data_IF_762451366031
#
_entry.id   IF_762451366031
#
_cell.length_a   1.000
_cell.length_b   1.000
_cell.length_c   1.000
_cell.angle_alpha   90.00
_cell.angle_beta   90.00
_cell.angle_gamma   90.00
#
_symmetry.space_group_name_H-M   'P 1'
#
loop_
_entity.id
_entity.type
_entity.pdbx_description
1 polymer ?
#
# COMPACT_ATOMS: atom_id res chain seq x y z
N UNK A 1 -19.19 -17.27 28.13
CA UNK A 1 -19.92 -15.70 28.36
C UNK A 1 -19.03 -14.84 27.28
N UNK A 2 -19.41 -14.53 26.69
CA UNK A 2 -18.69 -13.51 25.40
C UNK A 2 -18.45 -12.09 26.15
N UNK A 3 -17.35 -12.23 26.69
CA UNK A 3 -16.64 -10.89 27.22
C UNK A 3 -15.96 -9.83 26.30
N UNK A 4 -16.88 -7.97 26.30
CA UNK A 4 -16.41 -7.38 25.89
C UNK A 4 -15.16 -7.12 25.61
N UNK A 5 -14.49 -7.27 27.08
CA UNK A 5 -12.93 -7.07 27.19
C UNK A 5 -12.10 -8.72 26.37
N UNK A 6 -12.77 -10.00 25.36
CA UNK A 6 -12.46 -10.61 25.11
C UNK A 6 -11.13 -10.39 24.33
N UNK A 7 -10.01 -10.94 23.66
CA UNK A 7 -8.54 -10.47 22.95
C UNK A 7 -9.63 -10.39 21.70
N UNK A 8 -10.59 -12.00 21.41
CA UNK A 8 -10.93 -11.81 19.83
C UNK A 8 -11.90 -10.52 19.56
N UNK A 9 -12.81 -9.79 20.80
CA UNK A 9 -14.02 -8.34 20.81
C UNK A 9 -13.09 -7.70 20.44
N UNK A 10 -11.56 -7.76 20.80
CA UNK A 10 -10.83 -6.59 20.33
C UNK A 10 -10.21 -6.34 19.65
N UNK A 11 -9.71 -7.08 19.23
CA UNK A 11 -9.52 -7.42 17.46
C UNK A 11 -10.42 -7.18 16.63
N UNK A 12 -11.40 -7.60 17.10
CA UNK A 12 -12.44 -7.40 15.30
C UNK A 12 -12.57 -5.51 15.22
N UNK A 13 -12.91 -5.23 16.42
CA UNK A 13 -13.32 -3.67 16.74
C UNK A 13 -11.48 -3.24 16.30
N UNK A 14 -10.36 -3.51 16.17
CA UNK A 14 -9.56 -2.90 15.84
C UNK A 14 -9.53 -2.93 14.07
N UNK A 15 -9.68 -4.22 13.67
CA UNK A 15 -9.62 -4.43 12.29
C UNK A 15 -10.62 -3.44 11.22
N UNK A 16 -11.97 -3.52 12.41
CA UNK A 16 -13.26 -2.68 12.06
C UNK A 16 -12.79 -0.74 12.03
N UNK A 17 -11.71 -0.64 12.70
CA UNK A 17 -11.39 0.68 12.77
C UNK A 17 -10.51 0.95 11.52
N UNK A 18 -9.37 0.07 11.96
CA UNK A 18 -8.79 0.16 10.48
C UNK A 18 -9.30 0.20 9.19
N UNK A 19 -9.94 -0.98 9.20
CA UNK A 19 -10.83 -1.01 7.49
C UNK A 19 -11.53 0.37 7.25
N UNK A 20 -12.33 1.09 8.68
CA UNK A 20 -12.68 1.99 8.13
C UNK A 20 -11.82 3.21 7.58
N UNK A 21 -10.37 3.47 8.26
CA UNK A 21 -9.98 4.39 8.11
C UNK A 21 -9.26 3.97 6.83
N UNK A 22 -8.94 2.90 6.40
CA UNK A 22 -8.52 2.23 4.91
C UNK A 22 -9.66 2.90 3.92
N UNK A 23 -10.48 2.77 4.25
CA UNK A 23 -11.61 2.99 3.30
C UNK A 23 -11.88 4.46 2.41
N UNK A 24 -11.50 4.99 4.28
CA UNK A 24 -11.73 6.34 3.38
C UNK A 24 -10.54 7.13 3.22
N UNK A 25 -9.25 6.78 3.20
CA UNK A 25 -8.23 7.11 2.26
C UNK A 25 -8.07 6.66 1.15
N UNK A 26 -8.56 5.52 0.63
CA UNK A 26 -8.87 4.93 -0.62
C UNK A 26 -9.81 5.73 -1.67
N UNK A 27 -11.18 6.20 -1.11
CA UNK A 27 -12.30 6.87 -1.25
C UNK A 27 -11.41 8.46 -1.75
N UNK A 28 -10.37 8.87 -0.84
CA UNK A 28 -9.83 10.24 -1.41
C UNK A 28 -8.70 9.90 -2.17
N UNK A 29 -7.93 8.83 -2.18
CA UNK A 29 -7.15 8.64 -3.70
C UNK A 29 -8.10 8.45 -4.88
N UNK A 30 -9.17 7.76 -4.55
CA UNK A 30 -10.08 7.66 -6.58
C UNK A 30 -10.62 9.00 -6.79
N UNK A 31 -10.79 9.55 -5.67
CA UNK A 31 -11.60 11.29 -5.88
C UNK A 31 -10.51 11.72 -6.45
N UNK A 32 -8.81 11.19 -6.39
CA UNK A 32 -8.01 12.29 -7.19
C UNK A 32 -7.29 11.66 -8.51
N UNK A 33 -8.15 10.45 -8.56
CA UNK A 33 -8.70 9.99 -9.86
C UNK A 33 -6.41 9.44 -9.98
N UNK A 34 -5.54 10.26 -10.17
CA UNK A 34 -4.51 9.92 -9.77
C UNK A 34 -3.45 9.76 -9.03
N UNK A 35 -2.28 8.71 -8.90
CA UNK A 35 -1.73 8.64 -7.90
C UNK A 35 -0.07 8.11 -7.99
N UNK A 36 0.67 8.19 -7.36
CA UNK A 36 1.86 7.66 -7.11
C UNK A 36 2.21 6.65 -5.89
N UNK A 37 2.21 5.26 -6.64
CA UNK A 37 3.07 4.10 -5.16
C UNK A 37 4.41 4.49 -4.80
N UNK A 38 4.49 4.31 -3.53
CA UNK A 38 5.51 4.23 -2.90
C UNK A 38 5.84 2.94 -1.95
N UNK A 39 7.06 2.15 -2.23
CA UNK A 39 7.06 1.34 -1.29
C UNK A 39 8.61 1.19 -1.27
N UNK A 40 8.72 1.08 0.70
CA UNK A 40 9.89 1.08 1.34
C UNK A 40 9.34 -0.76 1.92
N UNK A 41 10.82 -0.75 2.57
CA UNK A 41 11.34 -2.16 2.92
C UNK A 41 11.90 -1.92 4.58
N UNK A 42 11.16 -2.38 5.05
CA UNK A 42 11.12 -2.00 6.18
C UNK A 42 11.61 -4.09 7.44
N UNK A 43 12.62 -3.84 8.20
CA UNK A 43 12.88 -5.67 8.61
C UNK A 43 11.54 -5.53 9.90
N UNK A 44 10.78 -6.69 10.11
CA UNK A 44 9.79 -6.73 10.69
C UNK A 44 10.84 -7.52 12.43
N UNK A 45 9.99 -6.85 13.36
CA UNK A 45 10.78 -7.17 14.94
C UNK A 45 11.45 -8.73 14.91
N UNK A 46 10.49 -10.05 13.51
CA UNK A 46 10.74 -11.23 13.22
C UNK A 46 11.94 -11.65 12.28
N UNK A 47 12.80 -10.47 11.86
CA UNK A 47 13.86 -10.33 10.59
C UNK A 47 13.28 -10.98 9.49
N UNK A 48 11.92 -10.78 9.37
CA UNK A 48 11.11 -11.00 8.25
C UNK A 48 10.82 -10.02 7.42
N UNK A 49 11.38 -9.50 6.13
CA UNK A 49 11.29 -8.34 5.73
C UNK A 49 9.68 -8.18 4.96
N UNK A 50 9.59 -6.72 5.51
CA UNK A 50 8.06 -6.65 5.25
C UNK A 50 7.97 -5.14 4.33
N UNK A 51 7.08 -5.05 3.42
CA UNK A 51 6.96 -3.75 2.51
C UNK A 51 5.96 -3.11 3.07
N UNK A 52 6.34 -1.47 3.75
CA UNK A 52 5.06 -0.89 3.36
C UNK A 52 4.45 -0.50 2.71
N UNK A 53 3.15 -0.09 2.05
CA UNK A 53 2.75 0.76 0.62
C UNK A 53 2.13 1.85 1.17
N UNK A 54 2.14 2.94 0.46
CA UNK A 54 1.73 4.31 0.84
C UNK A 54 1.91 4.86 -0.21
N UNK A 55 0.77 5.80 -0.67
CA UNK A 55 0.14 6.30 -1.89
C UNK A 55 0.13 7.60 -2.01
N UNK A 56 0.81 8.91 -2.80
CA UNK A 56 0.92 9.44 -2.75
C UNK A 56 -0.31 9.93 -3.51
N UNK A 57 -0.94 10.99 -3.51
CA UNK A 57 -2.07 11.88 -4.28
C UNK A 57 -2.69 13.61 -4.19
N UNK A 58 -2.96 13.73 -4.91
CA UNK A 58 -3.50 15.11 -4.47
C UNK A 58 -4.73 15.68 -3.99
N UNK A 59 -4.73 15.79 -2.98
CA UNK A 59 -6.31 16.07 -1.96
C UNK A 59 -6.40 17.20 -2.25
N UNK A 60 -7.90 17.66 -2.60
CA UNK A 60 -8.42 18.92 -2.64
C UNK A 60 -9.64 18.90 -1.78
N UNK A 61 -9.82 19.86 -1.71
CA UNK A 61 -10.86 20.55 -0.72
C UNK A 61 -11.17 21.96 -1.09
N UNK A 62 -12.31 22.26 -1.71
CA UNK A 62 -12.78 23.65 -2.53
C UNK A 62 -11.47 24.08 -2.78
N UNK A 63 -11.17 25.28 -2.40
CA UNK A 63 -9.74 26.04 -3.32
C UNK A 63 -8.40 25.65 -3.05
N UNK A 64 -8.60 24.84 -1.81
CA UNK A 64 -7.29 24.09 -1.28
C UNK A 64 -6.64 22.65 -1.75
N UNK A 65 -5.36 22.94 -2.02
CA UNK A 65 -4.66 22.10 -2.97
C UNK A 65 -3.89 21.32 -2.34
N UNK A 66 -3.26 19.63 -1.82
CA UNK A 66 -2.45 19.86 -1.04
C UNK A 66 -1.62 18.05 -1.46
N UNK A 67 -0.51 17.77 -1.58
CA UNK A 67 -0.43 16.60 -2.02
C UNK A 67 -0.48 15.51 -0.05
N UNK A 68 -1.23 15.06 -0.30
CA UNK A 68 -1.18 13.63 0.66
C UNK A 68 -0.30 12.42 0.74
N UNK A 69 0.35 12.14 1.61
CA UNK A 69 1.18 10.64 1.34
C UNK A 69 0.17 9.72 2.46
N UNK A 70 -0.50 8.53 2.17
CA UNK A 70 -1.43 7.96 2.81
C UNK A 70 -0.72 6.61 3.11
N UNK A 71 -0.52 5.72 4.28
CA UNK A 71 -0.12 4.39 4.52
C UNK A 71 -1.30 3.60 4.29
N UNK A 72 -1.10 2.54 3.63
CA UNK A 72 -2.19 1.65 3.27
C UNK A 72 -2.15 0.29 3.84
N UNK A 73 -0.78 -0.11 4.24
CA UNK A 73 -0.57 -1.45 4.99
C UNK A 73 0.54 -1.86 4.86
N UNK A 74 1.14 -2.96 5.78
CA UNK A 74 2.35 -4.13 5.21
C UNK A 74 2.10 -4.97 4.70
N UNK A 75 2.73 -5.59 3.82
CA UNK A 75 2.85 -6.93 3.02
C UNK A 75 3.98 -7.96 3.62
N UNK A 76 3.96 -9.01 3.31
CA UNK A 76 5.38 -9.66 3.74
C UNK A 76 6.17 -9.93 2.37
N UNK A 77 7.42 -9.97 2.73
CA UNK A 77 8.35 -9.88 1.42
C UNK A 77 9.37 -10.76 1.75
N UNK A 78 8.59 -12.39 1.67
CA UNK A 78 9.76 -13.79 1.66
C UNK A 78 10.57 -13.29 0.72
N UNK A 79 11.82 -13.46 0.65
CA UNK A 79 12.77 -13.85 -0.40
C UNK A 79 12.17 -13.96 -1.90
N UNK A 80 11.61 -13.25 -2.32
CA UNK A 80 10.72 -13.20 -3.73
C UNK A 80 11.41 -12.65 -5.01
N UNK A 81 10.94 -13.33 -6.04
CA UNK A 81 11.70 -12.65 -7.53
C UNK A 81 11.04 -11.48 -7.58
N UNK A 82 11.54 -10.47 -8.58
CA UNK A 82 11.00 -9.29 -9.04
C UNK A 82 9.42 -9.52 -9.59
N UNK A 83 9.27 -10.87 -10.35
CA UNK A 83 8.00 -11.02 -10.70
C UNK A 83 7.15 -11.65 -9.59
N UNK A 84 7.41 -11.95 -8.59
CA UNK A 84 6.31 -12.48 -7.53
C UNK A 84 6.14 -11.21 -6.46
N UNK A 85 7.06 -10.44 -6.88
CA UNK A 85 7.05 -8.95 -5.53
C UNK A 85 5.92 -7.81 -6.76
N UNK A 86 6.07 -7.80 -8.11
CA UNK A 86 5.05 -7.24 -8.98
C UNK A 86 3.98 -7.24 -8.59
N UNK A 87 3.47 -9.04 -8.88
CA UNK A 87 2.16 -9.43 -8.56
C UNK A 87 1.58 -9.12 -7.41
N UNK A 88 2.47 -9.44 -6.24
CA UNK A 88 1.69 -9.26 -5.04
C UNK A 88 1.58 -7.66 -4.50
N UNK A 89 2.48 -6.54 -5.90
CA UNK A 89 1.75 -5.38 -5.77
C UNK A 89 0.66 -5.19 -6.22
N UNK A 90 0.41 -5.86 -7.31
CA UNK A 90 -0.59 -5.57 -8.35
C UNK A 90 -2.03 -6.09 -8.20
N UNK A 91 -1.50 -7.10 -6.92
CA UNK A 91 -2.93 -7.77 -6.38
C UNK A 91 -3.39 -6.50 -5.05
N UNK A 92 -2.77 -6.24 -3.92
CA UNK A 92 -2.85 -5.35 -3.06
C UNK A 92 -3.66 -4.42 -3.59
N UNK A 93 -3.13 -3.94 -4.29
CA UNK A 93 -3.44 -2.78 -5.64
C UNK A 93 -5.03 -3.00 -6.04
N UNK A 94 -5.66 -4.04 -6.34
CA UNK A 94 -7.10 -4.43 -6.97
C UNK A 94 -7.65 -4.98 -5.66
N UNK A 95 -7.00 -5.00 -4.36
CA UNK A 95 -7.61 -5.43 -3.43
C UNK A 95 -8.44 -4.33 -2.65
N UNK A 96 -7.36 -2.70 -2.66
CA UNK A 96 -7.57 -1.73 -2.15
C UNK A 96 -8.51 -0.93 -3.59
N UNK A 97 -8.98 -1.53 -4.66
CA UNK A 97 -9.48 -1.46 -6.07
C UNK A 97 -9.01 -0.16 -7.08
N UNK A 98 -7.69 -0.09 -6.78
CA UNK A 98 -6.72 1.07 -7.11
C UNK A 98 -6.40 0.13 -8.42
N UNK A 99 -7.01 0.89 -9.27
CA UNK A 99 -6.55 0.72 -10.81
C UNK A 99 -5.10 1.33 -11.00
N UNK A 100 -3.84 0.43 -11.32
CA UNK A 100 -3.05 0.64 -11.88
C UNK A 100 -2.56 1.22 -13.04
N UNK A 101 -3.57 1.34 -13.53
CA UNK A 101 -3.74 2.17 -15.32
C UNK A 101 -3.77 3.78 -14.95
N UNK A 102 -3.84 4.07 -13.50
CA UNK A 102 -3.89 5.55 -12.98
C UNK A 102 -2.87 5.85 -12.10
N UNK A 103 -1.91 4.88 -11.98
CA UNK A 103 -0.57 5.05 -11.75
C UNK A 103 0.21 6.28 -12.53
N UNK A 104 0.58 7.38 -11.81
CA UNK A 104 1.27 8.51 -12.62
C UNK A 104 2.82 8.37 -12.34
N UNK A 105 3.72 7.57 -11.00
CA UNK A 105 4.85 7.84 -10.35
C UNK A 105 4.88 6.14 -9.32
N UNK A 106 6.36 6.03 -9.11
CA UNK A 106 6.51 4.75 -8.68
C UNK A 106 8.25 4.95 -7.72
N UNK A 107 7.94 4.75 -7.01
CA UNK A 107 9.35 4.95 -5.96
C UNK A 107 9.24 4.05 -5.10
N UNK A 108 10.95 3.69 -5.30
CA UNK A 108 11.10 2.59 -4.42
C UNK A 108 12.43 2.33 -3.57
N UNK A 109 12.47 2.22 -2.27
CA UNK A 109 13.48 2.00 -1.67
C UNK A 109 14.25 1.04 -2.11
N UNK A 110 15.59 1.64 -2.24
CA UNK A 110 16.90 0.50 -2.67
C UNK A 110 16.77 -1.00 -2.59
N UNK A 111 15.77 -1.45 -2.82
CA UNK A 111 15.69 -3.13 -3.50
C UNK A 111 16.40 -3.27 -5.28
N UNK A 112 17.49 -3.64 -5.48
CA UNK A 112 18.11 -3.72 -6.81
C UNK A 112 16.77 -4.81 -7.59
N UNK A 113 16.24 -5.42 -6.61
CA UNK A 113 14.76 -6.17 -7.81
C UNK A 113 13.58 -5.22 -7.71
N UNK A 114 13.61 -3.81 -7.43
CA UNK A 114 13.02 -3.06 -7.74
C UNK A 114 12.92 -1.99 -8.49
N UNK A 115 14.22 -1.62 -8.96
CA UNK A 115 14.90 -0.47 -9.76
C UNK A 115 15.26 -1.09 -10.90
N UNK A 116 15.68 -2.70 -11.36
CA UNK A 116 16.30 -3.01 -12.05
C UNK A 116 15.45 -2.96 -13.68
N UNK A 117 16.47 -2.12 -14.74
CA UNK A 117 16.37 -1.64 -15.82
C UNK A 117 15.50 -2.67 -16.62
N UNK A 118 16.05 -4.32 -16.61
CA UNK A 118 15.78 -5.31 -17.33
C UNK A 118 14.73 -6.28 -16.86
N UNK A 119 14.25 -6.58 -15.44
CA UNK A 119 13.25 -7.50 -15.24
C UNK A 119 13.09 -6.66 -13.58
N UNK A 120 13.14 -5.26 -13.17
CA UNK A 120 12.80 -5.10 -11.76
C UNK A 120 11.03 -4.82 -11.99
N UNK A 121 10.71 -4.36 -10.89
CA UNK A 121 9.45 -4.23 -10.49
C UNK A 121 8.13 -2.50 -11.18
N UNK A 122 9.63 -1.77 -11.56
CA UNK A 122 9.17 -0.35 -12.25
C UNK A 122 8.96 -1.03 -13.35
N UNK A 123 10.47 -1.22 -14.24
CA UNK A 123 9.95 -2.20 -15.84
C UNK A 123 8.81 -2.87 -16.08
N UNK A 124 8.40 -3.91 -15.09
CA UNK A 124 6.77 -4.52 -15.16
C UNK A 124 5.77 -4.01 -14.92
N UNK A 125 5.95 -2.72 -14.12
CA UNK A 125 4.31 -1.92 -13.99
C UNK A 125 4.42 -1.14 -15.06
N UNK A 126 3.84 -1.11 -15.91
CA UNK A 126 3.61 0.07 -16.48
C UNK A 126 2.27 0.93 -16.97
#
# INVERSE_FOLDING_TARGET
MTSYFSPKIQNELFCLLGNHVKDKIVADIKKAKYFGILFDSTPDVSHTDQMSELIRYVHIEGDHVEVKESFLGFFPVAEKTAAELTENILQHLEEDGLDISLCRGQGYDNAATMAGIHGGVQAKIK
#
